data_IF_167543758799
#
_entry.id   IF_167543758799
#
_cell.length_a   1.000
_cell.length_b   1.000
_cell.length_c   1.000
_cell.angle_alpha   90.00
_cell.angle_beta   90.00
_cell.angle_gamma   90.00
#
_symmetry.space_group_name_H-M   'P 1'
#
loop_
_entity.id
_entity.type
_entity.pdbx_description
1 polymer ?
#
# COMPACT_ATOMS: atom_id res chain seq x y z
N UNK A 1 -12.69 -8.07 8.11
CA UNK A 1 -11.51 -8.47 9.01
C UNK A 1 -10.66 -7.46 9.13
N UNK A 2 -10.96 -6.59 10.26
CA UNK A 2 -10.56 -5.62 10.45
C UNK A 2 -9.10 -5.77 11.21
N UNK A 3 -7.77 -5.52 10.50
CA UNK A 3 -6.83 -5.40 11.12
C UNK A 3 -5.99 -4.00 11.37
N UNK A 4 -6.67 -3.47 12.26
CA UNK A 4 -6.15 -2.43 13.15
C UNK A 4 -5.07 -2.65 13.75
N UNK A 5 -3.79 -2.33 13.06
CA UNK A 5 -2.40 -2.61 14.20
C UNK A 5 -1.09 -2.74 12.94
N UNK A 6 -1.65 -3.97 12.69
CA UNK A 6 -0.32 -4.81 12.13
C UNK A 6 -0.36 -5.18 10.13
N UNK A 7 -0.31 -3.43 9.34
CA UNK A 7 -0.04 -3.93 7.80
C UNK A 7 1.10 -3.90 7.52
N UNK A 8 1.18 -4.90 6.52
CA UNK A 8 2.45 -4.89 5.58
C UNK A 8 2.43 -5.06 4.84
N UNK A 9 3.44 -4.77 3.65
CA UNK A 9 3.15 -4.73 2.20
C UNK A 9 2.32 -5.74 1.37
N UNK A 10 3.08 -7.08 1.85
CA UNK A 10 2.74 -8.80 1.87
C UNK A 10 1.14 -8.88 2.03
N UNK A 11 0.99 -8.43 3.08
CA UNK A 11 -0.74 -8.12 3.97
C UNK A 11 -1.61 -7.77 2.34
N UNK A 12 -1.16 -6.19 2.38
CA UNK A 12 -1.87 -5.62 1.49
C UNK A 12 -2.16 -6.02 -0.07
N UNK A 13 -0.74 -6.56 0.05
CA UNK A 13 -0.61 -7.59 -1.57
C UNK A 13 -2.16 -8.40 -1.96
N UNK A 14 -1.46 -9.17 -0.99
CA UNK A 14 -2.42 -10.42 -0.84
C UNK A 14 -3.66 -10.58 -0.86
N UNK A 15 -4.17 -9.07 -0.08
CA UNK A 15 -5.70 -8.87 -0.14
C UNK A 15 -6.46 -8.37 -1.29
N UNK A 16 -6.09 -7.48 -2.05
CA UNK A 16 -5.94 -6.61 -3.16
C UNK A 16 -6.09 -8.19 -4.46
N UNK A 17 -4.77 -8.52 -3.89
CA UNK A 17 -4.69 -9.95 -5.54
C UNK A 17 -5.80 -10.80 -5.08
N UNK A 18 -6.41 -11.50 -3.97
CA UNK A 18 -7.64 -12.35 -3.65
C UNK A 18 -8.79 -11.53 -4.12
N UNK A 19 -8.75 -10.34 -3.65
CA UNK A 19 -10.12 -9.09 -4.24
C UNK A 19 -10.08 -9.26 -5.95
N UNK A 20 -8.94 -9.62 -6.27
CA UNK A 20 -9.18 -9.54 -8.42
C UNK A 20 -8.77 -8.30 -8.48
N UNK A 21 -8.15 -7.04 -7.83
CA UNK A 21 -7.36 -6.15 -8.02
C UNK A 21 -6.24 -6.01 -8.73
N UNK A 22 -5.73 -4.85 -9.91
CA UNK A 22 -4.34 -4.49 -10.47
C UNK A 22 -3.67 -4.45 -9.40
N UNK A 23 -3.34 -3.68 -8.67
CA UNK A 23 -2.68 -2.54 -7.97
C UNK A 23 -3.15 -3.07 -6.35
N UNK A 24 -2.15 -2.61 -5.57
CA UNK A 24 -2.44 -2.76 -4.13
C UNK A 24 -1.28 -1.63 -4.08
N UNK A 25 -1.73 -1.01 -2.86
CA UNK A 25 -0.78 0.25 -2.62
C UNK A 25 -1.13 0.83 -0.95
N UNK A 26 -0.14 0.63 -0.21
CA UNK A 26 0.07 0.80 1.38
C UNK A 26 0.16 2.43 1.22
N UNK A 27 -0.76 3.28 2.63
CA UNK A 27 -0.59 4.49 2.93
C UNK A 27 -0.69 4.62 4.68
N UNK A 28 0.12 5.76 5.32
CA UNK A 28 0.62 6.18 6.75
C UNK A 28 0.50 5.11 7.04
N UNK A 29 1.49 4.25 7.01
CA UNK A 29 1.57 2.96 7.36
C UNK A 29 0.71 1.77 8.43
N UNK A 30 -0.11 1.85 7.95
CA UNK A 30 -1.39 1.47 8.17
C UNK A 30 -2.75 0.92 7.13
N UNK A 31 -3.08 1.98 6.15
CA UNK A 31 -3.73 2.14 5.14
C UNK A 31 -3.19 0.61 4.36
N UNK A 32 -4.44 0.22 3.32
CA UNK A 32 -4.16 -0.64 2.14
C UNK A 32 -5.66 -0.11 0.84
N UNK A 33 -4.86 -0.24 -0.16
CA UNK A 33 -5.75 0.66 -0.62
C UNK A 33 -5.52 -0.59 -2.29
N UNK A 34 -6.83 -0.81 -2.57
CA UNK A 34 -6.83 -1.83 -3.98
C UNK A 34 -7.56 -1.18 -4.99
N UNK A 35 -6.87 -0.88 -6.61
CA UNK A 35 -7.59 -0.60 -7.30
C UNK A 35 -7.00 -1.42 -9.07
N UNK A 36 -7.38 -0.59 -9.68
CA UNK A 36 -7.10 -1.28 -11.11
C UNK A 36 -6.52 -0.83 -11.99
N UNK A 37 -6.87 0.78 -11.90
CA UNK A 37 -5.76 1.82 -12.38
C UNK A 37 -5.21 3.06 -11.45
N UNK A 38 -4.01 3.46 -11.71
CA UNK A 38 -3.83 4.80 -11.25
C UNK A 38 -4.94 6.03 -11.21
N UNK A 39 -5.62 6.72 -10.36
CA UNK A 39 -6.33 7.66 -10.17
C UNK A 39 -5.89 9.22 -9.66
N UNK A 40 -6.60 9.85 -9.65
CA UNK A 40 -6.68 11.12 -9.26
C UNK A 40 -5.41 11.55 -8.87
N UNK A 41 -4.70 12.29 -10.49
CA UNK A 41 -3.25 12.48 -10.63
C UNK A 41 -2.44 12.16 -9.92
N UNK A 42 -2.39 10.47 -9.77
CA UNK A 42 -1.26 10.11 -9.23
C UNK A 42 0.23 10.16 -10.15
N UNK A 43 1.31 10.30 -9.29
CA UNK A 43 2.33 9.92 -10.72
C UNK A 43 3.62 9.47 -9.92
N UNK A 44 4.17 9.07 -10.36
CA UNK A 44 5.31 8.18 -9.92
C UNK A 44 6.22 9.68 -8.92
N UNK A 45 6.86 8.91 -7.51
CA UNK A 45 8.13 10.02 -7.25
C UNK A 45 9.07 8.75 -6.16
N UNK A 46 9.61 8.86 -5.92
CA UNK A 46 11.37 8.49 -4.93
C UNK A 46 11.23 8.79 -3.91
N UNK A 47 10.06 9.69 -3.59
CA UNK A 47 10.27 10.68 -2.25
C UNK A 47 8.97 10.67 -1.53
N UNK A 48 8.57 10.64 0.21
CA UNK A 48 7.85 10.81 0.49
C UNK A 48 7.00 9.34 0.81
N UNK A 49 7.71 8.04 0.81
CA UNK A 49 7.05 6.62 0.95
C UNK A 49 8.39 5.88 1.99
N UNK A 50 8.23 7.05 3.05
CA UNK A 50 8.94 6.39 4.28
C UNK A 50 8.62 6.29 5.29
N UNK A 51 7.13 5.86 5.86
CA UNK A 51 6.69 5.80 6.70
C UNK A 51 7.00 4.07 6.83
N UNK A 52 7.41 3.24 7.82
CA UNK A 52 7.83 2.21 8.27
C UNK A 52 6.03 1.47 8.40
N UNK A 53 6.25 0.08 7.72
CA UNK A 53 4.84 -0.68 8.43
C UNK A 53 4.34 -0.79 9.33
N UNK A 54 3.02 -1.15 9.93
CA UNK A 54 3.07 -0.83 11.17
C UNK A 54 3.09 -2.42 11.89
N UNK A 55 3.25 -3.06 11.17
CA UNK A 55 3.23 -4.65 11.12
C UNK A 55 4.87 -5.27 10.93
N UNK A 56 5.49 -4.42 9.98
CA UNK A 56 6.57 -4.49 9.66
C UNK A 56 7.31 -3.91 9.44
N UNK A 57 8.55 -3.27 10.70
CA UNK A 57 9.18 -1.93 10.82
C UNK A 57 10.76 -2.69 9.85
N UNK A 58 10.81 -3.44 9.15
CA UNK A 58 11.62 -3.37 8.06
C UNK A 58 11.12 -2.60 6.13
N UNK A 59 9.51 -2.44 6.43
CA UNK A 59 9.05 -2.49 5.48
C UNK A 59 8.37 -0.80 5.22
N UNK A 60 8.55 -0.67 4.03
CA UNK A 60 7.67 0.75 4.11
C UNK A 60 6.43 0.87 3.08
N UNK A 61 5.76 1.76 4.47
CA UNK A 61 4.06 1.75 3.81
C UNK A 61 3.45 3.08 3.76
N UNK A 62 4.31 3.63 2.53
CA UNK A 62 3.51 4.88 2.05
C UNK A 62 4.28 6.25 2.96
N UNK A 63 3.52 7.30 3.00
CA UNK A 63 3.62 8.29 4.23
C UNK A 63 2.27 9.31 3.80
N UNK A 64 2.23 10.36 3.50
CA UNK A 64 1.52 11.38 3.76
C UNK A 64 0.64 11.84 2.73
N UNK A 65 -0.09 11.43 2.16
CA UNK A 65 -0.76 11.49 0.53
C UNK A 65 0.17 11.01 0.01
N UNK A 66 1.14 9.45 -0.16
CA UNK A 66 1.92 8.82 -0.79
C UNK A 66 1.91 7.40 -0.54
N UNK A 67 2.01 6.54 -2.01
CA UNK A 67 1.71 5.39 -1.73
C UNK A 67 2.80 4.47 -2.30
N UNK A 68 3.42 3.49 -1.16
CA UNK A 68 4.12 2.33 -1.94
C UNK A 68 2.99 1.67 -3.19
N UNK A 69 3.41 1.00 -4.13
CA UNK A 69 2.13 1.27 -4.88
C UNK A 69 2.93 -0.54 -5.63
N UNK A 70 2.29 -1.43 -5.99
CA UNK A 70 2.63 -2.91 -6.03
C UNK A 70 1.78 -3.02 -6.89
N UNK A 71 2.46 -4.07 -8.33
CA UNK A 71 1.29 -4.63 -9.01
C UNK A 71 1.61 -5.98 -9.37
N UNK A 72 0.10 -6.46 -9.40
CA UNK A 72 0.19 -7.95 -10.06
C UNK A 72 0.71 -8.20 -11.31
N UNK A 73 1.66 -9.27 -11.58
CA UNK A 73 1.70 -10.20 -12.70
C UNK A 73 1.09 -10.90 -13.31
#
# INVERSE_FOLDING_TARGET
MSVTGDMTEELCVNACSTAGYKYAGVEYAGECWCDNSIQNGGASTTTGCDMTCKGDSTELCGGTNHLNVFKRS
#
